data_IF_467119564852
#
_entry.id   IF_467119564852
#
_cell.length_a   1.000
_cell.length_b   1.000
_cell.length_c   1.000
_cell.angle_alpha   90.00
_cell.angle_beta   90.00
_cell.angle_gamma   90.00
#
_symmetry.space_group_name_H-M   'P 1'
#
loop_
_entity.id
_entity.type
_entity.pdbx_description
1 polymer ?
#
# COMPACT_ATOMS: atom_id res chain seq x y z
N UNK A 1 -17.67 -22.38 -4.22
CA UNK A 1 -16.47 -21.86 -4.59
C UNK A 1 -15.29 -21.82 -3.87
N UNK A 2 -14.18 -21.99 -4.50
CA UNK A 2 -12.78 -22.30 -3.78
C UNK A 2 -11.65 -20.98 -4.34
N UNK A 3 -10.84 -20.58 -3.70
CA UNK A 3 -10.11 -19.38 -4.11
C UNK A 3 -8.87 -19.79 -3.62
N UNK A 4 -7.95 -19.84 -4.88
CA UNK A 4 -6.07 -20.60 -4.88
C UNK A 4 -5.50 -19.50 -5.31
N UNK A 5 -4.02 -19.38 -4.73
CA UNK A 5 -3.30 -19.09 -4.95
C UNK A 5 -2.77 -19.83 -7.01
N UNK A 6 -2.43 -18.52 -7.53
CA UNK A 6 -1.66 -19.10 -8.75
C UNK A 6 -0.29 -19.85 -8.72
N UNK A 7 0.35 -19.25 -7.81
CA UNK A 7 1.71 -20.10 -7.91
C UNK A 7 1.70 -21.07 -7.02
N UNK A 8 1.04 -21.70 -5.67
CA UNK A 8 0.99 -22.68 -4.89
C UNK A 8 0.00 -23.36 -4.89
N UNK A 9 -0.93 -23.58 -5.62
CA UNK A 9 -2.19 -23.95 -6.00
C UNK A 9 -2.93 -23.84 -3.90
N UNK A 10 -2.30 -23.19 -3.44
CA UNK A 10 -3.08 -23.19 -1.56
C UNK A 10 -3.93 -22.27 -1.84
N UNK A 11 -5.13 -22.92 -0.63
CA UNK A 11 -6.45 -22.15 -1.11
C UNK A 11 -6.12 -21.03 -0.09
N UNK A 12 -6.86 -19.90 -0.52
CA UNK A 12 -6.82 -18.36 -0.10
C UNK A 12 -8.14 -17.68 0.92
N UNK A 13 -8.31 -17.87 1.65
CA UNK A 13 -9.31 -17.04 2.82
C UNK A 13 -9.22 -15.34 2.86
N UNK A 14 -10.38 -14.57 2.59
CA UNK A 14 -10.42 -12.94 2.94
C UNK A 14 -10.71 -12.51 1.26
N UNK A 15 -10.75 -13.17 0.13
CA UNK A 15 -11.74 -12.80 -0.71
C UNK A 15 -13.02 -12.76 -1.09
N UNK A 16 -12.97 -11.54 -1.50
CA UNK A 16 -15.04 -11.01 -1.59
C UNK A 16 -15.35 -10.80 -2.76
N UNK A 17 -17.08 -11.46 -3.03
CA UNK A 17 -17.34 -11.93 -4.27
C UNK A 17 -18.28 -10.92 -4.25
N UNK A 18 -18.74 -10.82 -4.75
CA UNK A 18 -20.73 -10.28 -5.30
C UNK A 18 -21.17 -11.21 -6.04
N UNK A 19 -22.61 -11.87 -6.74
CA UNK A 19 -23.06 -12.90 -7.20
C UNK A 19 -24.31 -12.15 -7.80
N UNK A 20 -24.41 -11.89 -9.50
CA UNK A 20 -25.32 -11.42 -10.11
C UNK A 20 -25.99 -12.41 -10.62
N UNK A 21 -27.33 -11.97 -11.19
CA UNK A 21 -28.24 -13.12 -11.82
C UNK A 21 -28.13 -12.63 -13.61
N UNK A 22 -28.76 -13.27 -14.33
CA UNK A 22 -28.60 -13.36 -15.47
C UNK A 22 -29.04 -11.85 -16.18
N UNK A 23 -29.65 -10.87 -15.37
CA UNK A 23 -29.96 -9.83 -15.74
C UNK A 23 -29.65 -8.51 -14.90
N UNK A 24 -28.00 -9.10 -14.42
CA UNK A 24 -26.89 -7.96 -13.82
C UNK A 24 -27.41 -7.76 -12.53
N UNK A 25 -28.49 -8.29 -12.10
CA UNK A 25 -29.10 -7.89 -10.54
C UNK A 25 -28.09 -8.30 -9.92
N UNK A 26 -27.37 -7.92 -8.50
CA UNK A 26 -26.60 -8.53 -7.55
C UNK A 26 -27.65 -8.96 -6.85
N UNK A 27 -27.77 -10.69 -6.03
CA UNK A 27 -28.46 -10.91 -5.56
C UNK A 27 -27.96 -11.40 -4.45
N UNK A 28 -26.49 -11.69 -4.09
CA UNK A 28 -25.41 -11.80 -2.79
C UNK A 28 -24.39 -10.48 -2.83
N UNK A 29 -24.30 -10.04 -2.29
CA UNK A 29 -22.92 -9.14 -1.58
C UNK A 29 -21.95 -9.73 -0.75
N UNK A 30 -20.95 -9.13 -0.72
CA UNK A 30 -20.07 -9.37 0.74
C UNK A 30 -19.68 -11.16 0.41
N UNK A 31 -19.56 -11.73 -0.11
CA UNK A 31 -19.11 -13.02 -0.32
C UNK A 31 -17.93 -13.45 -0.07
N UNK A 32 -17.53 -13.62 1.21
CA UNK A 32 -15.69 -13.67 1.64
C UNK A 32 -15.81 -15.37 1.89
N UNK A 33 -14.35 -15.60 0.77
CA UNK A 33 -13.95 -17.30 1.42
C UNK A 33 -13.40 -17.31 2.52
N UNK A 34 -14.01 -18.15 3.62
CA UNK A 34 -14.41 -18.40 4.86
C UNK A 34 -13.13 -18.81 5.59
N UNK A 35 -12.78 -19.29 7.28
CA UNK A 35 -12.24 -19.87 7.33
C UNK A 35 -11.54 -21.45 6.71
N UNK A 36 -12.01 -21.94 6.16
CA UNK A 36 -12.42 -22.96 5.00
C UNK A 36 -11.83 -22.82 4.11
N UNK A 37 -11.59 -21.61 3.48
CA UNK A 37 -11.28 -21.18 2.35
C UNK A 37 -12.52 -21.26 0.89
N UNK A 38 -13.54 -22.02 1.49
CA UNK A 38 -14.79 -21.55 0.55
C UNK A 38 -15.62 -20.55 0.50
N UNK A 39 -16.72 -21.08 -0.80
CA UNK A 39 -18.10 -19.92 -0.18
C UNK A 39 -18.76 -21.10 -0.62
N UNK A 40 -19.97 -21.41 0.17
CA UNK A 40 -20.85 -22.14 -0.32
C UNK A 40 -22.52 -21.30 0.09
N UNK A 41 -22.80 -21.16 -1.46
CA UNK A 41 -24.49 -20.86 -1.89
C UNK A 41 -25.52 -21.27 -2.30
N UNK A 42 -26.66 -21.53 -1.04
CA UNK A 42 -27.58 -22.60 -1.38
C UNK A 42 -29.34 -22.17 -2.03
N UNK A 43 -29.48 -22.92 -2.39
CA UNK A 43 -31.13 -21.92 -2.36
C UNK A 43 -30.92 -21.21 -3.94
N UNK A 44 -30.35 -21.19 -4.85
CA UNK A 44 -30.47 -20.75 -6.23
C UNK A 44 -31.61 -21.58 -6.63
N UNK A 45 -32.39 -20.44 -7.77
CA UNK A 45 -33.08 -21.03 -8.43
C UNK A 45 -32.09 -21.69 -9.74
N UNK A 46 -32.85 -22.58 -10.64
CA UNK A 46 -32.62 -23.12 -11.95
C UNK A 46 -32.22 -21.94 -13.31
N UNK A 47 -30.77 -21.28 -13.46
CA UNK A 47 -30.45 -20.62 -14.23
C UNK A 47 -29.33 -19.84 -14.14
N UNK A 48 -28.60 -18.93 -14.76
CA UNK A 48 -27.16 -18.65 -15.16
C UNK A 48 -26.87 -17.51 -14.04
N UNK A 49 -25.54 -17.81 -13.18
CA UNK A 49 -25.13 -16.39 -12.28
C UNK A 49 -24.23 -16.27 -12.63
N UNK A 50 -23.57 -15.15 -11.64
CA UNK A 50 -21.85 -14.51 -12.14
C UNK A 50 -21.58 -14.38 -11.30
N UNK A 51 -19.84 -14.62 -10.53
CA UNK A 51 -19.56 -14.50 -9.39
C UNK A 51 -18.74 -12.98 -10.53
N UNK A 52 -18.44 -12.35 -9.58
CA UNK A 52 -16.98 -11.28 -9.74
C UNK A 52 -16.56 -10.99 -8.32
N UNK A 53 -15.66 -10.87 -8.72
CA UNK A 53 -14.40 -10.41 -7.29
C UNK A 53 -14.61 -9.41 -7.36
N UNK A 54 -14.19 -8.77 -5.95
CA UNK A 54 -14.90 -7.35 -5.73
C UNK A 54 -13.94 -7.02 -4.82
N UNK A 55 -12.91 -8.01 -3.92
CA UNK A 55 -11.66 -7.36 -3.28
C UNK A 55 -10.79 -8.84 -3.01
N UNK A 56 -9.89 -8.57 -3.45
CA UNK A 56 -8.54 -9.69 -3.48
C UNK A 56 -8.53 -9.83 -2.03
N UNK A 57 -7.76 -11.20 -1.95
CA UNK A 57 -6.62 -11.54 -0.45
C UNK A 57 -6.04 -10.40 -0.36
N UNK A 58 -5.77 -10.66 1.06
CA UNK A 58 -4.10 -9.36 1.59
C UNK A 58 -3.17 -10.17 0.32
N UNK A 59 -2.55 -8.85 -0.41
CA UNK A 59 -1.19 -9.73 -0.91
C UNK A 59 -1.37 -10.24 -2.34
N UNK A 60 -2.62 -9.96 -2.65
CA UNK A 60 -2.85 -10.60 -4.18
C UNK A 60 -3.55 -9.44 -5.02
N UNK A 61 -3.79 -9.55 -6.48
CA UNK A 61 -3.92 -9.08 -7.36
C UNK A 61 -5.15 -9.26 -7.26
N UNK A 62 -6.58 -8.15 -7.77
CA UNK A 62 -7.68 -8.49 -7.91
C UNK A 62 -7.92 -8.30 -8.97
N UNK A 63 -8.70 -10.31 -9.43
CA UNK A 63 -9.19 -10.28 -10.79
C UNK A 63 -10.59 -10.41 -10.88
N UNK A 64 -11.17 -8.69 -11.19
CA UNK A 64 -12.74 -8.52 -11.78
C UNK A 64 -13.49 -9.43 -12.62
N UNK A 65 -12.69 -10.26 -13.38
CA UNK A 65 -13.05 -10.92 -14.74
C UNK A 65 -14.36 -11.70 -13.72
N UNK A 66 -15.51 -11.75 -15.03
CA UNK A 66 -16.60 -12.51 -14.61
C UNK A 66 -16.64 -13.76 -14.67
N UNK A 67 -17.37 -14.66 -13.53
CA UNK A 67 -17.08 -15.67 -13.59
C UNK A 67 -18.80 -16.49 -13.82
N UNK A 68 -18.86 -17.12 -14.40
CA UNK A 68 -20.62 -17.46 -15.29
C UNK A 68 -20.55 -19.20 -14.29
N UNK A 69 -21.89 -19.42 -13.80
CA UNK A 69 -22.09 -20.65 -13.26
C UNK A 69 -23.91 -20.87 -13.92
N UNK A 70 -23.34 -22.32 -14.25
CA UNK A 70 -25.03 -22.67 -13.88
C UNK A 70 -25.69 -23.93 -13.21
N UNK A 71 -26.79 -23.81 -12.89
CA UNK A 71 -27.48 -24.03 -11.85
C UNK A 71 -28.55 -24.90 -12.17
N UNK A 72 -28.67 -25.95 -12.77
CA UNK A 72 -29.76 -26.65 -13.52
C UNK A 72 -30.53 -27.25 -12.63
N UNK A 73 -31.67 -27.64 -13.27
CA UNK A 73 -33.32 -27.76 -12.37
C UNK A 73 -32.61 -29.31 -12.02
N UNK A 74 -33.05 -29.61 -10.86
CA UNK A 74 -32.77 -31.25 -10.02
C UNK A 74 -32.17 -31.50 -9.73
N UNK A 75 -30.73 -30.36 -9.82
CA UNK A 75 -28.98 -30.47 -9.70
C UNK A 75 -28.71 -31.15 -8.49
N UNK A 76 -28.72 -32.54 -8.21
CA UNK A 76 -27.95 -33.19 -6.95
C UNK A 76 -26.75 -32.97 -6.21
N UNK A 77 -26.24 -32.38 -7.09
CA UNK A 77 -24.70 -31.99 -6.62
C UNK A 77 -24.13 -30.43 -6.80
N UNK A 78 -23.66 -30.14 -5.45
CA UNK A 78 -23.00 -28.72 -5.93
C UNK A 78 -22.00 -28.77 -6.73
N UNK A 79 -22.11 -27.35 -7.67
CA UNK A 79 -21.07 -26.79 -8.72
C UNK A 79 -20.09 -25.98 -8.40
N UNK A 80 -18.78 -26.28 -8.45
CA UNK A 80 -17.46 -26.56 -7.97
C UNK A 80 -16.89 -25.35 -9.09
N UNK A 81 -17.18 -24.03 -8.58
CA UNK A 81 -15.86 -23.30 -9.08
C UNK A 81 -14.87 -23.15 -8.75
N UNK A 82 -13.53 -22.92 -9.21
CA UNK A 82 -12.19 -22.60 -8.89
C UNK A 82 -11.62 -21.63 -9.20
N UNK A 83 -11.46 -20.25 -8.48
CA UNK A 83 -10.60 -19.25 -8.88
C UNK A 83 -8.90 -18.55 -8.48
N UNK A 84 -8.27 -18.55 -9.67
CA UNK A 84 -6.65 -18.56 -9.12
C UNK A 84 -6.17 -16.65 -9.11
N UNK A 85 -5.99 -16.11 -7.76
CA UNK A 85 -5.39 -14.83 -7.94
C UNK A 85 -3.79 -14.81 -8.03
N UNK A 86 -3.03 -14.13 -8.56
CA UNK A 86 -1.93 -13.79 -8.52
C UNK A 86 -1.01 -12.63 -7.33
N UNK A 87 0.09 -13.41 -7.03
CA UNK A 87 0.69 -13.16 -5.44
C UNK A 87 1.33 -11.67 -5.61
N UNK A 88 1.11 -10.35 -5.43
CA UNK A 88 1.87 -9.31 -5.33
C UNK A 88 3.27 -9.88 -4.72
N UNK A 89 3.91 -8.93 -5.82
CA UNK A 89 5.39 -8.92 -5.42
C UNK A 89 6.77 -8.12 -5.23
N UNK A 90 7.08 -7.70 -3.89
CA UNK A 90 8.09 -6.85 -3.82
C UNK A 90 9.57 -6.49 -4.52
N UNK A 91 9.45 -5.25 -4.93
CA UNK A 91 10.50 -4.74 -5.65
C UNK A 91 11.58 -4.16 -4.36
N UNK A 92 12.77 -4.31 -4.67
CA UNK A 92 13.64 -4.00 -4.01
C UNK A 92 14.97 -3.54 -4.90
N UNK A 93 15.42 -1.48 -4.28
CA UNK A 93 16.15 -1.15 -4.86
C UNK A 93 17.63 -0.77 -3.91
N UNK A 94 18.98 -1.51 -4.20
CA UNK A 94 20.01 -0.75 -3.24
C UNK A 94 20.65 -0.07 -4.10
N UNK A 95 21.13 1.02 -3.61
CA UNK A 95 22.32 1.88 -4.51
C UNK A 95 23.63 2.32 -3.48
N UNK A 96 24.61 1.66 -4.24
CA UNK A 96 25.89 1.83 -3.73
C UNK A 96 26.54 2.31 -4.66
N UNK A 97 27.84 3.54 -4.01
CA UNK A 97 29.12 3.87 -4.91
C UNK A 97 29.43 2.60 -5.31
N UNK A 98 30.12 2.95 -6.92
CA UNK A 98 30.71 2.03 -7.50
C UNK A 98 32.38 1.42 -7.07
N UNK A 99 33.00 2.18 -6.65
CA UNK A 99 34.44 2.02 -5.77
C UNK A 99 34.50 1.33 -4.58
N UNK A 100 33.56 2.00 -3.61
CA UNK A 100 33.78 1.53 -2.15
C UNK A 100 32.58 0.23 -1.39
N UNK A 101 31.70 0.31 -2.84
CA UNK A 101 30.26 -0.14 -2.55
C UNK A 101 29.18 0.05 -1.34
N UNK A 102 29.43 1.26 -0.90
CA UNK A 102 29.35 1.86 0.71
C UNK A 102 28.08 2.06 0.00
N UNK A 103 27.02 2.60 1.02
CA UNK A 103 25.11 2.48 0.65
C UNK A 103 24.74 3.66 0.40
N UNK A 104 24.22 4.32 -0.67
CA UNK A 104 23.94 6.25 -0.64
C UNK A 104 22.49 5.79 -0.29
N UNK A 105 22.22 6.96 0.69
CA UNK A 105 21.10 7.65 1.07
C UNK A 105 20.51 8.34 -0.49
N UNK A 106 19.09 8.76 -0.29
CA UNK A 106 18.83 9.88 -0.62
C UNK A 106 19.07 10.03 -2.25
N UNK A 107 19.11 8.87 -3.14
CA UNK A 107 18.71 8.53 -4.42
C UNK A 107 17.06 8.66 -4.67
N UNK A 108 16.69 9.02 -5.44
CA UNK A 108 15.03 9.27 -5.96
C UNK A 108 15.32 8.58 -7.48
N UNK A 109 14.29 7.61 -7.24
CA UNK A 109 13.72 6.88 -8.27
C UNK A 109 12.36 7.01 -8.94
N UNK A 110 12.71 6.94 -10.18
CA UNK A 110 10.70 6.81 -10.50
C UNK A 110 10.68 5.14 -10.85
N UNK A 111 9.98 4.76 -10.83
CA UNK A 111 9.36 3.12 -11.66
C UNK A 111 8.22 3.34 -12.74
N UNK A 112 8.10 3.35 -13.86
CA UNK A 112 7.52 3.52 -15.05
C UNK A 112 7.13 1.80 -15.53
N UNK A 113 5.53 2.02 -15.61
CA UNK A 113 5.47 0.87 -16.66
C UNK A 113 4.75 0.76 -17.84
N UNK A 114 3.75 0.16 -18.64
CA UNK A 114 3.15 0.39 -20.10
C UNK A 114 3.29 1.69 -20.29
N UNK A 115 3.90 2.11 -21.51
CA UNK A 115 3.42 3.22 -22.16
C UNK A 115 4.13 4.48 -21.28
N UNK A 116 5.35 4.05 -20.38
CA UNK A 116 5.89 5.78 -19.38
C UNK A 116 5.33 5.43 -18.41
N UNK A 117 3.92 5.26 -18.18
CA UNK A 117 2.97 5.51 -16.66
C UNK A 117 3.86 5.33 -15.30
N UNK A 118 4.06 6.11 -14.84
CA UNK A 118 4.79 6.61 -13.67
C UNK A 118 3.67 5.72 -12.82
N UNK A 119 4.64 4.17 -11.95
CA UNK A 119 4.01 3.51 -10.70
C UNK A 119 4.31 4.08 -9.94
N UNK A 120 5.35 4.37 -9.19
CA UNK A 120 5.98 4.88 -8.10
C UNK A 120 6.92 5.68 -7.96
N UNK A 121 7.03 6.69 -7.64
CA UNK A 121 8.47 7.56 -7.40
C UNK A 121 8.99 7.05 -5.65
N UNK A 122 9.62 6.78 -5.15
CA UNK A 122 10.67 6.70 -4.24
C UNK A 122 12.26 6.82 -4.27
N UNK A 123 12.55 6.89 -2.62
CA UNK A 123 14.21 7.53 -2.22
C UNK A 123 14.80 6.17 -1.13
N UNK A 124 16.07 6.45 -1.76
CA UNK A 124 16.97 5.25 -0.67
C UNK A 124 16.63 5.68 0.85
N UNK A 125 16.78 4.53 1.30
CA UNK A 125 17.21 4.88 3.26
C UNK A 125 18.31 4.95 3.39
N UNK A 126 18.73 5.10 4.54
CA UNK A 126 20.30 5.11 5.19
C UNK A 126 20.98 4.04 5.30
N UNK A 127 20.55 3.10 4.98
CA UNK A 127 20.97 1.60 4.36
C UNK A 127 21.10 1.50 2.69
N UNK A 128 20.76 2.41 1.84
CA UNK A 128 21.00 2.67 0.52
C UNK A 128 19.14 1.55 -0.25
N UNK A 129 18.60 1.61 0.50
CA UNK A 129 17.95 0.59 0.13
C UNK A 129 16.09 1.08 0.23
N UNK A 130 15.34 1.13 -0.77
CA UNK A 130 14.16 1.38 -0.99
C UNK A 130 13.41 0.03 -1.23
N UNK A 131 12.03 -0.05 -0.94
CA UNK A 131 11.12 -1.09 -1.13
C UNK A 131 9.75 -1.01 -1.73
N UNK A 132 8.86 -1.29 -3.04
CA UNK A 132 7.92 -1.27 -3.11
C UNK A 132 7.30 -2.34 -2.96
N UNK A 133 6.47 -2.20 -2.01
CA UNK A 133 5.57 -3.76 -1.61
C UNK A 133 4.52 -4.54 -2.41
N UNK A 134 4.09 -3.52 -3.56
CA UNK A 134 3.00 -4.65 -3.93
C UNK A 134 2.91 -4.24 -5.41
N UNK A 135 3.65 -5.13 -6.20
CA UNK A 135 3.77 -4.87 -8.13
C UNK A 135 3.31 -6.37 -8.45
N UNK A 136 2.33 -6.03 -9.28
CA UNK A 136 1.65 -7.22 -10.05
C UNK A 136 2.42 -7.34 -10.80
N UNK A 137 2.86 -8.45 -11.94
CA UNK A 137 3.87 -9.19 -12.60
C UNK A 137 3.74 -8.25 -13.95
N UNK A 138 4.79 -8.32 -14.56
CA UNK A 138 4.98 -7.32 -15.68
C UNK A 138 6.45 -6.75 -16.04
N UNK A 139 6.12 -5.96 -17.21
CA UNK A 139 7.75 -5.38 -17.36
C UNK A 139 7.39 -3.70 -16.68
N UNK A 140 8.53 -3.60 -15.92
CA UNK A 140 8.55 -1.92 -15.59
C UNK A 140 9.93 -1.21 -15.91
N UNK A 141 10.26 0.24 -16.05
CA UNK A 141 11.62 0.82 -16.55
C UNK A 141 11.89 1.35 -15.00
N UNK A 142 13.20 0.79 -14.59
CA UNK A 142 13.63 1.67 -13.70
C UNK A 142 14.30 3.11 -13.70
N UNK A 143 14.36 4.19 -13.62
CA UNK A 143 15.02 5.16 -13.23
C UNK A 143 15.01 6.33 -12.55
N UNK A 144 16.81 6.62 -12.11
CA UNK A 144 17.20 7.46 -11.06
C UNK A 144 16.63 8.41 -11.76
N UNK A 145 16.72 9.51 -11.04
CA UNK A 145 16.00 11.19 -11.68
C UNK A 145 16.52 11.93 -10.41
N UNK A 146 17.41 11.32 -9.26
CA UNK A 146 17.89 12.43 -8.68
C UNK A 146 18.76 11.53 -7.86
N UNK A 147 20.59 11.62 -8.05
CA UNK A 147 21.64 11.00 -7.26
C UNK A 147 21.73 11.61 -5.60
N UNK A 148 22.23 11.28 -5.25
CA UNK A 148 22.74 11.13 -3.81
C UNK A 148 23.48 12.76 -3.66
N UNK A 149 23.51 13.38 -2.55
CA UNK A 149 24.29 14.52 -2.84
C UNK A 149 25.88 14.06 -2.63
N UNK A 150 26.48 15.01 -4.07
CA UNK A 150 28.12 14.44 -4.17
C UNK A 150 28.42 13.24 -5.04
N UNK A 151 27.40 12.53 -5.50
CA UNK A 151 27.40 11.32 -6.61
C UNK A 151 26.71 12.32 -8.01
N UNK A 152 26.62 11.78 -9.32
CA UNK A 152 26.95 11.78 -10.81
C UNK A 152 25.11 10.84 -11.24
N UNK A 153 24.47 11.44 -11.59
CA UNK A 153 23.29 11.16 -12.07
C UNK A 153 23.35 10.22 -12.58
N UNK A 154 23.12 8.69 -12.34
CA UNK A 154 22.70 7.53 -13.44
C UNK A 154 21.32 7.89 -14.31
N UNK A 155 21.53 8.29 -15.52
CA UNK A 155 20.25 8.20 -16.29
C UNK A 155 19.91 7.09 -17.09
N UNK A 156 20.75 6.34 -17.20
CA UNK A 156 20.58 5.08 -17.64
C UNK A 156 19.27 4.21 -17.17
N UNK A 157 17.92 4.14 -18.20
CA UNK A 157 16.63 3.78 -17.71
C UNK A 157 16.99 1.65 -17.85
N UNK A 158 16.69 1.33 -16.29
CA UNK A 158 16.85 -0.32 -15.95
C UNK A 158 15.79 -1.22 -16.52
N UNK A 159 15.96 -1.87 -17.35
CA UNK A 159 14.17 -2.90 -17.57
C UNK A 159 14.10 -4.07 -16.36
N UNK A 160 13.25 -4.29 -15.72
CA UNK A 160 12.40 -4.96 -14.44
C UNK A 160 11.33 -5.82 -15.12
N UNK A 161 12.10 -7.36 -15.10
CA UNK A 161 10.72 -7.92 -15.25
C UNK A 161 10.07 -8.84 -14.17
N UNK A 162 8.94 -8.72 -13.43
CA UNK A 162 8.33 -9.24 -12.55
C UNK A 162 7.55 -10.91 -13.18
N UNK A 163 8.38 -11.55 -12.99
CA UNK A 163 8.06 -13.04 -13.56
C UNK A 163 6.36 -13.76 -12.59
N UNK A 164 5.74 -13.88 -12.91
CA UNK A 164 4.33 -14.79 -12.47
C UNK A 164 5.09 -16.04 -11.19
N UNK A 165 5.36 -17.14 -10.23
CA UNK A 165 5.52 -17.63 -9.99
C UNK A 165 7.32 -18.13 -9.64
N UNK A 166 7.85 -16.58 -9.93
CA UNK A 166 9.33 -16.67 -10.12
C UNK A 166 9.41 -16.27 -8.12
N UNK A 167 10.51 -15.58 -8.81
CA UNK A 167 11.69 -15.42 -7.11
C UNK A 167 10.41 -14.15 -6.25
N UNK A 168 10.11 -15.08 -4.90
CA UNK A 168 9.04 -14.03 -4.06
C UNK A 168 9.60 -12.46 -3.74
N UNK A 169 10.97 -12.01 -4.00
CA UNK A 169 11.33 -10.77 -3.93
C UNK A 169 12.02 -10.31 -5.14
N UNK A 170 12.20 -9.63 -6.39
CA UNK A 170 12.58 -8.78 -7.01
C UNK A 170 13.65 -7.77 -6.37
N UNK A 171 14.95 -7.76 -6.47
CA UNK A 171 16.06 -7.04 -6.32
C UNK A 171 17.28 -6.79 -6.87
N UNK A 172 17.62 -4.91 -7.27
CA UNK A 172 18.60 -4.83 -8.19
C UNK A 172 19.32 -3.70 -7.39
N UNK A 173 20.40 -3.90 -7.76
CA UNK A 173 21.94 -3.22 -7.28
C UNK A 173 21.90 -1.74 -8.55
N UNK A 174 21.58 -1.19 -7.98
CA UNK A 174 22.14 0.34 -8.88
C UNK A 174 23.09 1.22 -7.94
N UNK A 175 24.48 1.44 -8.83
CA UNK A 175 25.58 1.72 -8.54
C UNK A 175 25.97 3.47 -9.38
N UNK A 176 26.41 4.41 -8.21
CA UNK A 176 26.72 5.51 -8.63
C UNK A 176 27.94 5.89 -8.17
N UNK A 177 28.24 6.64 -9.18
CA UNK A 177 30.09 7.20 -8.95
C UNK A 177 29.84 8.95 -8.53
N UNK A 178 31.26 8.88 -7.82
CA UNK A 178 31.31 10.10 -7.23
C UNK A 178 30.89 11.07 -8.36
N UNK A 179 30.80 12.67 -7.62
CA UNK A 179 31.14 13.63 -9.00
C UNK A 179 32.30 14.19 -8.59
N UNK A 180 33.49 14.19 -9.38
CA UNK A 180 34.65 14.29 -9.24
C UNK A 180 34.63 16.24 -8.94
N UNK A 181 33.81 17.27 -9.00
CA UNK A 181 33.97 18.14 -8.82
C UNK A 181 33.17 18.36 -7.70
N UNK A 182 32.79 17.55 -6.91
CA UNK A 182 32.31 17.81 -5.20
C UNK A 182 32.99 17.60 -4.51
N UNK A 183 33.43 19.08 -3.68
CA UNK A 183 34.11 19.21 -2.46
C UNK A 183 33.03 18.84 -1.63
N UNK A 184 33.61 17.80 -0.33
CA UNK A 184 32.80 18.08 0.71
C UNK A 184 32.81 18.56 1.78
N UNK A 185 32.55 19.57 1.67
CA UNK A 185 32.33 20.64 3.08
C UNK A 185 33.05 19.59 4.22
N UNK A 186 33.81 19.63 5.00
CA UNK A 186 34.27 19.24 5.85
C UNK A 186 33.60 19.74 7.02
N UNK A 187 32.79 18.46 7.40
CA UNK A 187 31.64 18.70 8.69
C UNK A 187 32.63 19.17 9.99
N UNK A 188 32.68 20.85 10.48
CA UNK A 188 33.86 21.31 11.03
C UNK A 188 33.63 20.54 12.68
N UNK A 189 34.82 20.09 12.46
CA UNK A 189 35.10 19.69 14.15
C UNK A 189 34.54 20.34 15.09
N UNK A 190 34.56 20.07 16.29
CA UNK A 190 33.97 20.88 17.36
C UNK A 190 35.09 21.03 18.32
N UNK A 191 36.06 21.95 17.70
CA UNK A 191 37.46 21.77 18.26
C UNK A 191 38.29 22.96 18.03
N UNK A 192 37.73 24.15 18.47
CA UNK A 192 38.71 25.38 18.45
C UNK A 192 38.23 25.91 20.08
N UNK A 193 39.21 25.71 20.53
CA UNK A 193 39.31 26.07 22.35
C UNK A 193 39.74 27.45 22.09
N UNK A 194 38.55 28.60 21.79
CA UNK A 194 38.87 30.29 22.18
C UNK A 194 38.95 30.15 23.64
N UNK A 195 40.01 30.66 24.11
CA UNK A 195 40.20 30.67 25.90
C UNK A 195 39.12 32.14 25.69
N UNK A 196 38.78 32.10 27.22
CA UNK A 196 38.09 32.95 27.57
C UNK A 196 38.45 33.96 28.26
N UNK A 197 38.63 35.32 27.61
CA UNK A 197 39.00 36.51 27.69
C UNK A 197 38.38 36.94 28.95
N UNK A 198 38.82 36.57 30.28
CA UNK A 198 38.73 37.35 31.62
C UNK A 198 37.74 38.44 31.87
N UNK A 199 36.67 39.06 32.57
CA UNK A 199 35.53 39.76 32.50
C UNK A 199 36.27 40.36 33.89
N UNK A 200 36.18 42.40 33.34
CA UNK A 200 36.21 43.02 34.55
C UNK A 200 35.94 44.77 33.62
N UNK A 201 34.71 44.55 33.94
CA UNK A 201 33.89 46.12 34.70
C UNK A 201 34.59 47.56 34.40
N UNK A 202 33.73 48.25 34.87
CA UNK A 202 32.09 48.49 34.04
C UNK A 202 32.01 49.89 33.70
N UNK A 203 30.75 49.95 33.29
CA UNK A 203 29.33 51.33 32.92
C UNK A 203 30.40 52.08 31.80
N UNK A 204 29.44 52.24 30.91
CA UNK A 204 28.66 53.40 30.54
C UNK A 204 27.14 53.39 29.82
N UNK A 205 26.27 54.31 30.49
CA UNK A 205 24.67 54.14 30.56
C UNK A 205 23.87 54.69 29.21
N UNK A 206 23.37 54.43 28.81
CA UNK A 206 22.02 54.67 28.34
C UNK A 206 20.88 53.57 27.83
N UNK A 207 20.09 54.14 28.98
CA UNK A 207 18.37 53.54 29.12
C UNK A 207 17.50 53.57 28.18
N UNK A 208 16.71 52.58 27.88
CA UNK A 208 15.41 52.72 26.72
C UNK A 208 14.19 53.12 28.08
N UNK A 209 13.77 54.03 27.62
CA UNK A 209 12.14 54.57 28.25
C UNK A 209 11.39 53.66 27.88
N UNK A 210 9.98 53.48 28.79
CA UNK A 210 9.03 52.65 27.99
C UNK A 210 8.08 53.41 28.74
N UNK A 211 6.38 52.94 28.21
CA UNK A 211 5.86 53.99 27.56
C UNK A 211 4.21 54.95 28.17
N UNK A 212 4.13 55.49 27.28
CA UNK A 212 2.87 56.67 27.67
C UNK A 212 1.58 56.66 26.07
N UNK A 213 0.54 55.67 26.27
CA UNK A 213 -0.69 56.14 25.70
C UNK A 213 -1.27 57.46 26.28
N UNK A 214 -2.39 57.97 25.43
CA UNK A 214 -3.05 57.95 24.91
C UNK A 214 -3.53 59.61 24.92
N UNK A 215 -3.98 60.11 23.52
CA UNK A 215 -4.76 61.53 23.70
C UNK A 215 -5.92 61.43 22.16
N UNK A 216 -7.28 61.36 22.11
CA UNK A 216 -8.43 62.03 21.63
C UNK A 216 -9.24 62.84 22.18
N UNK A 217 -9.62 63.72 21.40
CA UNK A 217 -10.82 64.20 20.92
C UNK A 217 -10.98 64.82 19.42
N UNK A 218 -12.41 64.82 19.12
CA UNK A 218 -13.64 64.46 19.15
C UNK A 218 -14.48 64.96 17.90
N UNK A 219 -15.52 64.21 17.51
CA UNK A 219 -16.95 64.77 16.67
C UNK A 219 -16.91 64.19 15.71
N UNK A 220 -18.66 64.00 14.86
CA UNK A 220 -19.39 63.63 15.97
C UNK A 220 -20.67 62.82 14.45
N UNK A 221 -21.43 62.23 15.32
CA UNK A 221 -23.04 62.10 14.96
C UNK A 221 -23.37 61.33 13.73
N UNK A 222 -24.56 60.35 13.76
CA UNK A 222 -25.76 60.13 14.04
C UNK A 222 -25.92 58.91 13.46
N UNK A 223 -27.82 58.08 13.72
CA UNK A 223 -27.68 56.88 14.48
C UNK A 223 -28.33 56.21 13.25
N UNK A 224 -28.80 54.76 13.45
CA UNK A 224 -28.31 53.25 13.89
C UNK A 224 -29.15 52.42 12.45
N UNK A 225 -28.91 51.27 12.36
CA UNK A 225 -29.61 50.29 12.26
C UNK A 225 -28.88 49.33 10.54
N UNK A 226 -28.51 48.43 10.73
CA UNK A 226 -28.97 47.01 10.32
C UNK A 226 -28.29 46.03 10.41
N UNK A 227 -29.20 44.89 10.30
CA UNK A 227 -28.74 43.41 10.68
C UNK A 227 -27.79 42.81 9.47
N UNK A 228 -27.07 42.03 9.70
CA UNK A 228 -26.52 41.34 8.06
C UNK A 228 -25.74 40.35 8.21
N UNK A 229 -25.44 39.09 9.39
CA UNK A 229 -24.90 37.80 9.40
C UNK A 229 -24.00 37.93 8.03
N UNK A 230 -22.85 37.82 8.68
CA UNK A 230 -21.59 37.18 7.38
C UNK A 230 -20.45 36.01 8.34
N UNK A 231 -21.17 35.07 8.21
CA UNK A 231 -20.48 33.73 9.13
C UNK A 231 -18.54 34.01 8.03
N UNK A 232 -17.58 34.39 8.59
CA UNK A 232 -16.34 34.23 7.86
C UNK A 232 -16.08 32.98 8.50
N UNK A 233 -15.76 31.63 7.71
CA UNK A 233 -15.24 30.72 8.60
C UNK A 233 -13.47 30.62 7.87
N UNK A 234 -12.84 30.70 8.96
CA UNK A 234 -11.59 30.22 8.53
C UNK A 234 -11.43 29.24 8.99
N UNK A 235 -11.46 27.49 8.08
CA UNK A 235 -10.93 26.78 8.61
C UNK A 235 -9.78 26.09 9.19
N UNK A 236 -9.34 25.86 10.40
CA UNK A 236 -8.14 25.59 11.13
C UNK A 236 -8.06 24.13 10.56
N UNK A 237 -7.73 23.68 9.97
CA UNK A 237 -6.90 22.08 10.03
C UNK A 237 -6.66 21.36 11.37
N UNK A 238 -7.01 20.29 11.05
CA UNK A 238 -6.58 19.47 12.02
C UNK A 238 -5.12 18.45 11.91
N UNK A 239 -4.35 18.75 13.45
CA UNK A 239 -3.12 17.67 13.15
C UNK A 239 -3.94 16.39 13.71
N UNK A 240 -3.59 15.61 12.80
CA UNK A 240 -3.54 14.07 13.74
C UNK A 240 -2.61 13.12 13.46
N UNK A 241 -2.32 12.88 14.53
CA UNK A 241 -0.81 12.27 14.97
C UNK A 241 -1.19 11.42 16.78
N UNK A 242 -2.37 10.80 16.94
CA UNK A 242 -1.99 9.79 17.92
C UNK A 242 -2.38 8.39 17.37
N UNK A 243 -2.11 7.18 17.58
CA UNK A 243 -2.21 5.88 17.55
C UNK A 243 -3.12 5.49 18.39
N UNK A 244 -4.42 4.92 17.99
CA UNK A 244 -5.15 4.64 18.72
C UNK A 244 -4.90 3.24 19.10
N UNK A 245 -5.26 2.71 19.90
CA UNK A 245 -4.98 0.63 20.22
C UNK A 245 -6.46 0.40 19.55
N UNK A 246 -6.81 -0.55 18.95
CA UNK A 246 -7.65 -0.91 18.58
C UNK A 246 -8.43 -2.11 19.68
N UNK A 247 -8.63 -1.89 20.32
CA UNK A 247 -9.76 -2.47 21.50
C UNK A 247 -10.09 -3.93 20.86
N UNK A 248 -9.99 -5.33 21.32
CA UNK A 248 -10.28 -6.88 20.95
C UNK A 248 -11.46 -6.71 22.30
N UNK A 249 -12.30 -6.55 21.30
CA UNK A 249 -13.59 -7.66 22.02
C UNK A 249 -14.02 -8.77 20.97
N UNK A 250 -13.57 -10.22 21.92
CA UNK A 250 -14.03 -11.24 21.62
C UNK A 250 -15.63 -11.18 21.23
N UNK A 251 -15.57 -11.17 19.97
CA UNK A 251 -17.37 -11.89 19.53
C UNK A 251 -17.19 -13.44 19.46
N UNK A 252 -18.38 -13.09 20.27
CA UNK A 252 -18.75 -15.00 20.82
C UNK A 252 -19.78 -15.10 19.87
N UNK A 253 -19.85 -15.83 18.43
CA UNK A 253 -20.40 -17.03 17.81
C UNK A 253 -20.54 -18.32 18.50
N UNK A 254 -21.70 -18.44 18.74
CA UNK A 254 -22.63 -19.60 19.04
C UNK A 254 -22.52 -20.52 18.31
N UNK A 255 -21.76 -21.74 18.52
CA UNK A 255 -21.45 -22.97 17.47
C UNK A 255 -22.55 -23.88 17.44
N UNK A 256 -23.23 -24.00 16.73
CA UNK A 256 -24.75 -24.96 16.40
C UNK A 256 -23.86 -26.23 15.75
N UNK A 257 -23.88 -27.65 16.47
CA UNK A 257 -23.22 -28.32 15.67
C UNK A 257 -24.16 -28.88 14.64
N UNK A 258 -24.14 -29.62 13.62
CA UNK A 258 -24.47 -30.24 12.77
C UNK A 258 -23.65 -30.86 11.64
N UNK A 259 -22.69 -32.66 12.67
CA UNK A 259 -21.82 -33.22 11.68
C UNK A 259 -22.74 -33.99 10.62
N UNK A 260 -22.16 -33.69 9.43
CA UNK A 260 -22.69 -35.51 8.41
C UNK A 260 -21.32 -35.89 7.98
N UNK A 261 -20.36 -36.82 8.50
CA UNK A 261 -18.98 -37.64 7.69
C UNK A 261 -20.13 -38.64 6.76
N UNK A 262 -19.88 -38.45 5.49
CA UNK A 262 -19.56 -39.21 4.70
C UNK A 262 -18.67 -40.32 3.95
N UNK A 263 -18.06 -40.95 4.43
CA UNK A 263 -17.12 -41.63 3.92
C UNK A 263 -17.84 -42.63 2.23
N UNK A 264 -16.90 -42.17 1.48
CA UNK A 264 -16.90 -42.76 0.20
C UNK A 264 -15.66 -43.77 0.17
N UNK A 265 -16.53 -45.03 -0.05
CA UNK A 265 -16.45 -46.77 -0.06
C UNK A 265 -15.34 -46.76 -1.65
N UNK A 266 -14.37 -46.82 -1.71
CA UNK A 266 -13.53 -46.98 -3.48
C UNK A 266 -13.48 -48.52 -3.47
N UNK A 267 -14.86 -49.02 -4.07
CA UNK A 267 -14.84 -50.06 -4.95
C UNK A 267 -14.17 -50.37 -6.57
N UNK A 268 -13.21 -50.66 -6.73
CA UNK A 268 -12.46 -50.73 -7.64
C UNK A 268 -13.41 -51.83 -8.48
N UNK A 269 -13.46 -51.95 -9.30
CA UNK A 269 -14.01 -53.63 -10.16
C UNK A 269 -12.67 -54.00 -11.06
N UNK A 270 -12.43 -54.68 -10.33
CA UNK A 270 -10.99 -55.85 -11.33
C UNK A 270 -11.84 -56.65 -12.48
N UNK A 271 -11.45 -56.31 -13.66
CA UNK A 271 -12.08 -57.14 -15.12
C UNK A 271 -11.46 -58.38 -15.14
N UNK A 272 -11.44 -59.46 -14.47
CA UNK A 272 -11.34 -60.61 -15.19
C UNK A 272 -12.43 -61.61 -15.62
N UNK A 273 -12.54 -61.92 -16.86
CA UNK A 273 -13.02 -63.27 -17.67
C UNK A 273 -13.46 -62.60 -18.76
N UNK A 274 -12.90 -63.51 -20.02
CA UNK A 274 -13.58 -64.65 -20.19
C UNK A 274 -12.56 -65.71 -20.84
N UNK A 275 -12.10 -66.94 -20.31
CA UNK A 275 -11.84 -68.00 -20.67
C UNK A 275 -13.32 -68.68 -20.24
#
# INVERSE_FOLDING_TARGET
>A
MIKKSKNTNQPLAGAEFTLYDSNETAILTNLVTDASDEILVTGLTPGTYRFIETKAPAGYELDPTPHDVVIEKNQADAEQLVLINERLKPFLVHEVDDESGEALKDATFELQGAQGKRVARFKTDKKGEARIPNLVSGEYTLIETQAPVGYLLDSEPRIIRLKSGGEAVVRVTVTNTIDPDYEFEDEDTPGGSGDPKDPSNPKDTTQPDDPKTPHVPSGGTDTPNDDGTRLSNSGGLPQTGESEPFSTQPIRFLLAVFGILLLSLNRRKKSQREG
#
